data_IF_292750407586
#
_entry.id   IF_292750407586
#
_cell.length_a   1.000
_cell.length_b   1.000
_cell.length_c   1.000
_cell.angle_alpha   90.00
_cell.angle_beta   90.00
_cell.angle_gamma   90.00
#
_symmetry.space_group_name_H-M   'P 1'
#
loop_
_entity.id
_entity.type
_entity.pdbx_description
1 polymer ?
#
# COMPACT_ATOMS: atom_id res chain seq x y z
N UNK A 1 -2.41 -5.85 24.38
CA UNK A 1 -1.94 -5.17 23.83
C UNK A 1 -2.32 -4.46 22.89
N UNK A 2 -2.80 -5.15 22.09
CA UNK A 2 -3.28 -5.32 20.18
C UNK A 2 -4.06 -4.06 20.52
N UNK A 3 -5.51 -4.33 21.45
CA UNK A 3 -6.68 -3.80 21.39
C UNK A 3 -6.34 -2.26 21.89
N UNK A 4 -5.95 -2.36 23.01
CA UNK A 4 -5.02 -1.13 23.68
C UNK A 4 -4.58 -0.37 23.36
N UNK A 5 -3.48 -0.51 22.93
CA UNK A 5 -2.19 -0.14 22.35
C UNK A 5 -1.83 0.25 21.00
N UNK A 6 -2.48 -1.36 20.32
CA UNK A 6 -2.16 -1.36 18.51
C UNK A 6 -3.74 -1.00 17.93
N UNK A 7 -3.58 -1.14 16.66
CA UNK A 7 -4.87 -0.59 15.69
C UNK A 7 -6.06 -1.66 15.49
N UNK A 8 -6.04 -2.86 16.96
CA UNK A 8 -6.79 -3.93 16.93
C UNK A 8 -6.82 -4.60 15.69
N UNK A 9 -8.13 -4.47 15.02
CA UNK A 9 -8.02 -5.58 13.73
C UNK A 9 -7.79 -5.01 13.08
N UNK A 10 -7.47 -3.77 12.49
CA UNK A 10 -6.57 -3.69 11.07
C UNK A 10 -5.18 -3.95 11.59
N UNK A 11 -4.42 -3.86 12.84
CA UNK A 11 -3.33 -4.79 12.58
C UNK A 11 -3.56 -6.12 12.42
N UNK A 12 -3.82 -6.66 12.90
CA UNK A 12 -5.01 -8.61 12.25
C UNK A 12 -4.88 -8.56 11.25
N UNK A 13 -5.13 -7.95 9.88
CA UNK A 13 -5.92 -7.98 8.69
C UNK A 13 -4.34 -7.50 8.30
N UNK A 14 -3.87 -6.39 8.80
CA UNK A 14 -2.07 -5.97 7.92
C UNK A 14 -1.32 -7.34 8.12
N UNK A 15 -1.62 -8.38 9.39
CA UNK A 15 -0.44 -9.21 9.22
C UNK A 15 -0.96 -10.77 7.89
N UNK A 16 -2.02 -10.69 7.50
CA UNK A 16 -2.28 -11.35 6.17
C UNK A 16 -1.42 -11.01 4.87
N UNK A 17 -0.41 -11.33 4.79
CA UNK A 17 0.39 -11.39 3.33
C UNK A 17 -0.75 -11.95 1.96
N UNK A 18 -2.16 -12.30 2.30
CA UNK A 18 -2.46 -12.36 0.96
C UNK A 18 -3.49 -11.53 0.85
N UNK A 19 -3.48 -10.02 1.64
CA UNK A 19 -4.30 -9.25 1.70
C UNK A 19 -3.90 -7.54 1.44
N UNK A 20 -3.82 -7.10 -0.05
CA UNK A 20 -3.25 -6.01 -0.36
C UNK A 20 -3.91 -4.83 -0.27
N UNK A 21 -4.77 -4.72 0.16
CA UNK A 21 -5.84 -3.52 0.40
C UNK A 21 -6.69 -3.73 1.78
N UNK A 22 -6.99 -3.18 2.32
CA UNK A 22 -8.15 -3.24 3.48
C UNK A 22 -8.96 -1.69 3.11
N UNK A 23 -10.43 -1.63 3.32
CA UNK A 23 -11.29 -0.43 3.15
C UNK A 23 -12.14 -0.72 3.93
N UNK A 24 -12.31 0.62 4.73
CA UNK A 24 -13.32 0.95 6.16
C UNK A 24 -13.90 2.34 5.20
N UNK A 25 -15.60 1.59 5.07
CA UNK A 25 -16.53 2.67 4.22
C UNK A 25 -17.03 3.19 5.33
N UNK A 26 -17.55 4.80 5.02
CA UNK A 26 -18.30 5.61 6.02
C UNK A 26 -19.59 5.02 5.92
N UNK A 27 -21.02 4.95 6.80
CA UNK A 27 -20.56 5.12 8.25
C UNK A 27 -19.91 3.37 9.03
N UNK A 28 -18.83 3.78 9.63
CA UNK A 28 -17.82 2.60 9.84
C UNK A 28 -18.98 1.42 10.48
N UNK A 29 -19.77 1.81 11.42
CA UNK A 29 -20.80 0.95 12.20
C UNK A 29 -22.08 0.42 11.36
N UNK A 30 -21.89 0.60 10.40
CA UNK A 30 -23.16 0.27 9.25
C UNK A 30 -22.17 -0.38 7.96
N UNK A 31 -21.51 -0.90 7.78
CA UNK A 31 -20.22 -1.26 6.90
C UNK A 31 -18.76 -1.86 7.42
N UNK A 32 -19.52 -3.35 6.65
CA UNK A 32 -18.21 -4.14 7.04
C UNK A 32 -16.89 -3.63 6.35
N UNK A 33 -16.04 -4.18 6.52
CA UNK A 33 -14.63 -4.17 6.05
C UNK A 33 -14.30 -4.78 4.77
N UNK A 34 -13.92 -4.11 3.96
CA UNK A 34 -13.59 -4.76 2.22
C UNK A 34 -12.27 -5.05 2.10
N UNK A 35 -12.10 -5.78 1.48
CA UNK A 35 -10.21 -6.61 1.38
C UNK A 35 -10.44 -7.03 -0.16
N UNK A 36 -8.77 -6.23 -0.27
CA UNK A 36 -8.38 -6.95 -1.52
C UNK A 36 -7.39 -8.31 -1.37
N UNK A 37 -7.96 -9.06 -2.03
CA UNK A 37 -7.35 -10.72 -1.67
C UNK A 37 -6.35 -10.76 -2.56
N UNK A 38 -5.07 -11.58 -2.96
CA UNK A 38 -4.50 -11.05 -4.25
C UNK A 38 -4.91 -12.90 -4.99
N UNK A 39 -5.69 -13.86 -4.38
CA UNK A 39 -6.35 -14.77 -5.36
C UNK A 39 -8.17 -14.33 -5.08
N UNK A 40 -8.81 -13.72 -4.49
CA UNK A 40 -9.95 -13.84 -5.50
C UNK A 40 -10.76 -11.83 -5.24
N UNK A 41 -9.15 -11.37 -5.43
CA UNK A 41 -9.57 -9.83 -5.49
C UNK A 41 -10.36 -8.97 -4.36
N UNK A 42 -11.42 -8.72 -4.64
CA UNK A 42 -12.28 -8.31 -3.70
C UNK A 42 -13.15 -8.73 -3.27
N UNK A 43 -13.28 -8.54 -1.64
CA UNK A 43 -13.89 -9.66 -0.87
C UNK A 43 -14.21 -8.41 -0.08
N UNK A 44 -15.68 -8.92 0.27
CA UNK A 44 -16.49 -8.79 1.71
C UNK A 44 -16.45 -9.16 3.01
N UNK A 45 -15.39 -9.03 4.15
CA UNK A 45 -15.51 -9.59 5.74
C UNK A 45 -16.96 -9.64 6.26
N UNK A 46 -17.09 -10.44 7.38
CA UNK A 46 -18.03 -10.55 8.19
C UNK A 46 -17.50 -9.19 9.75
N UNK A 47 -16.44 -8.61 9.26
CA UNK A 47 -16.06 -7.74 10.37
C UNK A 47 -17.20 -6.13 10.23
N UNK A 48 -17.30 -5.80 11.26
CA UNK A 48 -18.40 -4.24 11.33
C UNK A 48 -17.41 -3.82 12.59
N UNK A 49 -16.74 -2.76 12.25
CA UNK A 49 -15.31 -2.11 13.35
C UNK A 49 -16.56 -0.91 13.99
N UNK A 50 -16.45 -0.71 15.20
CA UNK A 50 -17.32 0.05 16.02
C UNK A 50 -17.06 1.36 15.82
N UNK A 51 -17.63 2.43 15.91
CA UNK A 51 -17.44 4.22 15.82
C UNK A 51 -16.45 4.43 16.67
N UNK A 52 -16.04 3.89 18.01
CA UNK A 52 -15.62 4.09 19.09
C UNK A 52 -14.13 3.49 18.36
N UNK A 53 -14.07 2.40 17.60
CA UNK A 53 -12.97 1.82 17.05
C UNK A 53 -12.46 2.75 15.86
N UNK A 54 -12.89 2.90 15.25
CA UNK A 54 -12.59 3.93 14.18
C UNK A 54 -12.19 5.16 14.81
N UNK A 55 -12.57 6.03 15.78
CA UNK A 55 -12.20 7.53 16.77
C UNK A 55 -11.37 6.61 17.06
N UNK A 56 -10.89 5.77 17.57
CA UNK A 56 -9.63 5.38 18.37
C UNK A 56 -8.00 5.21 17.62
N UNK A 57 -8.76 4.71 15.66
CA UNK A 57 -7.23 4.38 15.13
C UNK A 57 -7.18 5.92 14.49
N UNK A 58 -8.19 6.70 14.24
CA UNK A 58 -7.80 7.94 13.93
C UNK A 58 -6.86 8.96 15.31
N UNK A 59 -7.26 8.86 15.95
CA UNK A 59 -6.30 9.84 16.96
C UNK A 59 -4.99 9.82 17.10
N UNK A 60 -4.57 7.61 16.90
CA UNK A 60 -3.41 7.19 16.55
C UNK A 60 -2.86 7.61 15.81
N UNK A 61 -3.11 7.40 14.63
CA UNK A 61 -2.79 7.84 13.51
C UNK A 61 -2.19 9.33 13.40
N UNK A 62 -3.48 10.18 13.61
CA UNK A 62 -2.91 11.70 13.92
C UNK A 62 -1.41 12.19 14.84
N UNK A 63 -1.69 10.90 16.04
CA UNK A 63 -0.49 11.10 17.23
C UNK A 63 0.80 10.60 16.17
N UNK A 64 0.68 9.54 15.39
CA UNK A 64 1.86 8.92 14.20
C UNK A 64 2.28 9.67 13.76
N UNK A 65 1.42 10.14 12.70
CA UNK A 65 1.81 10.97 11.51
C UNK A 65 2.57 12.72 11.84
N UNK A 66 1.88 13.16 13.23
CA UNK A 66 1.95 14.34 14.03
C UNK A 66 1.48 15.34 12.44
N UNK A 67 0.04 14.97 12.09
CA UNK A 67 -0.71 15.77 11.26
C UNK A 67 -2.44 15.85 11.59
N UNK A 68 -2.59 16.87 11.33
CA UNK A 68 -4.04 17.48 11.71
C UNK A 68 -4.93 16.15 10.69
N UNK A 69 -5.98 15.98 11.36
CA UNK A 69 -7.32 15.57 10.88
C UNK A 69 -8.18 16.60 11.45
N UNK A 70 -8.81 16.91 10.88
CA UNK A 70 -10.19 17.91 11.65
C UNK A 70 -11.01 18.37 10.18
N UNK A 71 -12.34 19.14 10.01
CA UNK A 71 -12.93 19.73 9.26
C UNK A 71 -11.90 20.87 8.76
N UNK A 72 -11.01 21.30 9.24
CA UNK A 72 -10.06 22.10 7.97
C UNK A 72 -9.41 20.90 7.42
N UNK A 73 -8.56 20.12 7.59
CA UNK A 73 -7.77 19.43 7.39
C UNK A 73 -9.03 17.36 6.95
N UNK A 74 -9.45 17.81 6.32
CA UNK A 74 -10.39 16.13 6.38
C UNK A 74 -9.63 15.06 5.77
N UNK A 75 -8.39 15.12 5.24
CA UNK A 75 -7.50 14.13 4.66
C UNK A 75 -6.53 14.12 5.43
N UNK A 76 -6.21 12.58 5.70
CA UNK A 76 -4.84 12.30 6.16
C UNK A 76 -4.10 11.19 5.32
N UNK A 77 -3.37 11.55 4.66
CA UNK A 77 -2.44 10.41 4.28
C UNK A 77 -1.21 10.16 4.57
N UNK A 78 -0.66 9.00 4.89
CA UNK A 78 0.45 8.50 5.93
C UNK A 78 0.89 7.74 5.86
N UNK A 79 2.13 7.22 6.34
CA UNK A 79 2.47 5.70 6.56
C UNK A 79 2.31 5.02 8.03
N UNK A 80 2.09 3.67 8.18
CA UNK A 80 2.27 3.03 9.11
C UNK A 80 2.97 1.42 8.97
N UNK A 81 4.29 1.87 9.99
CA UNK A 81 5.46 1.22 9.93
C UNK A 81 5.57 0.53 11.66
N UNK A 82 4.83 -0.83 11.71
CA UNK A 82 4.93 -1.52 12.62
C UNK A 82 5.81 -2.79 12.10
N UNK A 83 6.71 -3.26 13.27
CA UNK A 83 7.82 -4.11 13.10
C UNK A 83 8.17 -5.05 11.59
N UNK A 84 6.93 -5.41 11.55
CA UNK A 84 6.99 -6.46 9.87
C UNK A 84 6.25 -6.23 9.24
N UNK A 85 5.65 -4.64 9.09
CA UNK A 85 4.45 -4.45 8.40
C UNK A 85 4.31 -2.88 8.05
N UNK A 86 4.51 -2.70 7.09
CA UNK A 86 4.61 -1.21 6.04
C UNK A 86 3.09 -1.16 5.21
N UNK A 87 2.26 -0.12 5.61
CA UNK A 87 1.38 0.41 4.98
C UNK A 87 1.54 1.83 4.68
N UNK A 88 0.17 1.94 3.60
CA UNK A 88 -0.17 3.47 3.07
C UNK A 88 -0.90 3.58 3.99
N UNK A 89 -1.65 4.38 4.41
CA UNK A 89 -2.94 4.78 5.08
C UNK A 89 -3.74 6.02 4.72
N UNK A 90 -4.25 6.16 3.92
CA UNK A 90 -5.42 7.40 3.51
C UNK A 90 -6.58 7.29 4.64
N UNK A 91 -7.09 8.21 5.22
CA UNK A 91 -7.89 8.87 6.06
C UNK A 91 -9.17 10.10 5.64
N UNK A 92 -10.21 9.79 5.39
CA UNK A 92 -11.09 10.57 5.15
C UNK A 92 -12.02 10.72 5.98
N UNK A 93 -12.39 11.96 6.44
CA UNK A 93 -13.51 12.66 7.29
C UNK A 93 -14.49 13.85 6.82
N UNK A 94 -15.67 14.05 7.36
CA UNK A 94 -15.92 15.11 7.03
C UNK A 94 -15.07 16.38 7.01
N UNK A 95 -15.79 17.80 5.88
CA UNK A 95 -17.17 17.29 5.49
C UNK A 95 -17.03 16.20 4.04
N UNK A 96 -15.90 16.28 4.01
CA UNK A 96 -15.69 15.23 2.71
C UNK A 96 -16.10 14.07 2.20
N UNK A 97 -16.38 13.18 3.82
CA UNK A 97 -16.70 12.03 3.76
C UNK A 97 -18.31 12.56 4.64
N UNK A 98 -19.59 12.30 3.88
CA UNK A 98 -20.72 13.19 4.56
C UNK A 98 -20.90 11.88 5.85
N UNK A 99 -20.44 10.48 5.80
CA UNK A 99 -20.27 9.27 6.74
C UNK A 99 -20.35 9.29 7.86
N UNK A 100 -18.78 9.98 7.71
CA UNK A 100 -17.97 10.04 8.70
C UNK A 100 -16.46 9.62 8.32
N UNK A 101 -15.80 9.59 9.58
CA UNK A 101 -13.96 8.43 8.85
C UNK A 101 -14.38 7.26 7.85
N UNK A 102 -13.53 7.06 7.23
CA UNK A 102 -13.53 6.11 5.88
C UNK A 102 -12.15 6.02 5.74
N UNK A 103 -11.26 4.98 5.78
CA UNK A 103 -9.90 4.34 5.95
C UNK A 103 -9.58 3.58 4.64
N UNK A 104 -8.29 3.69 4.00
CA UNK A 104 -7.81 3.10 3.07
C UNK A 104 -6.77 2.67 3.36
N UNK A 105 -6.22 1.16 4.16
CA UNK A 105 -4.65 0.98 3.72
C UNK A 105 -4.11 0.33 2.64
N UNK A 106 -3.22 0.46 2.05
CA UNK A 106 -2.41 -0.56 1.41
C UNK A 106 -1.28 -0.66 2.09
N UNK A 107 -1.10 -1.94 2.49
CA UNK A 107 -0.05 -2.65 2.41
C UNK A 107 1.19 -2.51 1.59
N UNK A 108 2.47 -2.39 1.84
CA UNK A 108 3.41 -2.21 1.18
C UNK A 108 4.19 -3.94 1.21
N UNK A 109 4.45 -4.02 0.07
CA UNK A 109 4.90 -5.63 -0.03
C UNK A 109 6.58 -5.68 0.97
N UNK A 110 7.22 -6.59 1.41
CA UNK A 110 8.13 -7.13 2.22
C UNK A 110 8.95 -7.49 1.27
N UNK A 111 9.16 -7.80 0.55
CA UNK A 111 9.69 -8.45 -0.34
C UNK A 111 9.37 -8.18 -1.96
N UNK A 112 10.76 -7.16 -2.74
CA UNK A 112 10.36 -6.84 -4.24
C UNK A 112 10.24 -7.66 -5.14
N UNK A 113 9.30 -7.39 -5.97
CA UNK A 113 9.38 -7.98 -7.46
C UNK A 113 10.64 -7.87 -7.96
N UNK A 114 11.26 -9.08 -8.90
CA UNK A 114 12.50 -9.54 -9.47
C UNK A 114 12.21 -9.92 -10.83
N UNK A 115 12.91 -9.81 -11.98
CA UNK A 115 13.01 -10.15 -13.05
C UNK A 115 12.87 -11.56 -13.04
N UNK A 116 13.44 -12.24 -12.83
CA UNK A 116 13.57 -13.80 -12.10
C UNK A 116 12.06 -14.27 -12.03
N UNK A 117 11.41 -13.19 -10.64
CA UNK A 117 10.01 -13.86 -10.05
C UNK A 117 9.08 -13.54 -11.26
N UNK A 118 9.07 -12.21 -12.47
CA UNK A 118 8.34 -12.03 -13.39
C UNK A 118 8.64 -13.35 -14.51
N UNK A 119 10.23 -13.97 -14.82
CA UNK A 119 9.71 -15.07 -15.43
C UNK A 119 9.20 -16.42 -15.02
N UNK A 120 9.82 -16.93 -13.40
CA UNK A 120 8.99 -17.83 -13.03
C UNK A 120 7.67 -18.01 -13.13
N UNK A 121 6.69 -16.72 -12.79
CA UNK A 121 5.57 -16.58 -12.78
C UNK A 121 4.80 -16.21 -14.55
N UNK A 122 5.60 -16.36 -15.65
CA UNK A 122 5.55 -16.59 -16.75
C UNK A 122 4.64 -15.37 -17.14
N UNK A 123 5.02 -14.05 -16.63
CA UNK A 123 4.42 -12.80 -16.76
C UNK A 123 5.13 -12.01 -17.65
N UNK A 124 6.60 -11.92 -17.96
CA UNK A 124 7.56 -11.49 -19.29
C UNK A 124 8.30 -13.02 -19.01
N UNK A 125 8.69 -13.22 -20.58
CA UNK A 125 9.92 -14.59 -20.52
C UNK A 125 11.32 -14.10 -20.65
N UNK A 126 12.49 -15.14 -20.91
CA UNK A 126 13.79 -14.35 -20.29
C UNK A 126 14.17 -14.01 -21.80
N UNK A 127 14.15 -13.79 -22.71
CA UNK A 127 14.59 -12.95 -23.57
C UNK A 127 14.18 -11.55 -23.20
N UNK A 128 12.54 -11.34 -23.10
CA UNK A 128 12.26 -9.78 -22.74
C UNK A 128 12.90 -9.89 -21.17
N UNK A 129 13.30 -10.41 -20.25
CA UNK A 129 13.68 -10.17 -19.26
C UNK A 129 15.17 -9.45 -19.48
N UNK A 130 15.87 -10.15 -20.16
CA UNK A 130 17.25 -10.20 -20.56
C UNK A 130 17.49 -8.91 -21.36
N UNK A 131 16.34 -8.78 -22.72
CA UNK A 131 16.74 -7.17 -23.31
C UNK A 131 16.03 -6.22 -22.08
N UNK A 132 15.39 -6.15 -20.70
CA UNK A 132 15.07 -5.09 -19.84
C UNK A 132 16.19 -4.78 -19.40
N UNK A 133 17.01 -5.78 -19.08
CA UNK A 133 18.35 -5.75 -17.85
C UNK A 133 19.36 -5.17 -18.80
N UNK A 134 19.87 -5.48 -20.13
CA UNK A 134 20.11 -5.23 -20.50
C UNK A 134 20.12 -3.32 -20.83
N UNK A 135 18.85 -3.27 -21.45
CA UNK A 135 18.57 -1.50 -21.38
C UNK A 135 19.18 -0.79 -20.46
N UNK A 136 18.61 -1.42 -19.13
CA UNK A 136 18.84 -0.62 -17.84
C UNK A 136 20.45 -0.93 -17.83
N UNK A 137 21.49 -1.51 -18.18
CA UNK A 137 22.86 -1.44 -17.69
C UNK A 137 23.47 -0.68 -19.08
N UNK A 138 22.86 -0.43 -20.34
CA UNK A 138 23.20 0.75 -21.32
C UNK A 138 22.75 1.31 -20.99
N UNK A 139 22.03 2.07 -19.52
CA UNK A 139 21.78 3.43 -19.50
C UNK A 139 20.53 3.87 -20.26
N UNK A 140 19.76 3.07 -21.02
CA UNK A 140 18.40 3.50 -21.81
C UNK A 140 17.38 4.38 -21.25
N UNK A 141 17.02 4.92 -21.39
CA UNK A 141 15.10 5.50 -21.06
C UNK A 141 14.44 4.59 -21.15
N UNK A 142 13.75 4.06 -20.40
CA UNK A 142 12.33 3.33 -20.06
C UNK A 142 11.34 4.22 -19.66
N UNK A 143 9.63 4.15 -20.44
CA UNK A 143 8.69 4.50 -20.20
C UNK A 143 7.44 3.14 -19.27
N UNK A 144 7.55 3.28 -18.32
CA UNK A 144 6.53 2.04 -18.05
C UNK A 144 5.38 2.87 -17.84
N UNK A 145 4.05 2.40 -18.53
CA UNK A 145 3.03 2.86 -18.83
C UNK A 145 2.10 1.53 -18.53
N UNK A 146 0.67 2.02 -18.06
CA UNK A 146 -0.25 1.09 -17.83
C UNK A 146 -1.40 1.79 -17.27
N UNK A 147 -2.43 0.49 -17.20
CA UNK A 147 -4.10 1.13 -16.12
C UNK A 147 -3.31 0.90 -15.38
N UNK A 148 -4.62 1.10 -13.95
CA UNK A 148 -4.25 1.27 -12.30
C UNK A 148 -4.20 -0.45 -12.28
N UNK A 149 -3.18 -0.89 -11.16
CA UNK A 149 -2.82 -2.35 -10.71
C UNK A 149 -2.14 -3.23 -11.67
N UNK A 150 -1.77 -2.94 -13.04
CA UNK A 150 -1.10 -3.26 -14.03
C UNK A 150 0.55 -4.03 -13.46
N UNK A 151 0.60 -3.64 -12.46
CA UNK A 151 2.07 -4.35 -11.81
C UNK A 151 3.40 -2.74 -12.78
N UNK A 152 2.83 -1.84 -12.86
CA UNK A 152 3.95 -0.99 -13.17
C UNK A 152 5.01 -0.68 -12.22
N UNK A 153 4.34 -0.32 -10.92
CA UNK A 153 5.48 0.06 -9.73
C UNK A 153 6.22 -1.43 -9.84
N UNK A 154 5.48 -2.79 -9.70
CA UNK A 154 6.33 -3.87 -9.73
C UNK A 154 7.46 -4.04 -10.54
N UNK A 155 7.40 -3.77 -11.63
CA UNK A 155 8.07 -4.04 -12.95
C UNK A 155 9.15 -2.88 -12.36
N UNK A 156 9.29 -1.56 -12.38
CA UNK A 156 10.22 -0.51 -12.07
C UNK A 156 10.83 -0.75 -10.47
N UNK A 157 10.01 -1.37 -9.84
CA UNK A 157 10.84 -2.29 -8.60
C UNK A 157 11.95 -2.82 -9.04
N UNK A 158 11.58 -4.28 -9.77
CA UNK A 158 12.20 -5.29 -10.54
C UNK A 158 13.15 -4.74 -11.36
N UNK A 159 12.92 -3.58 -12.15
CA UNK A 159 14.29 -2.90 -12.93
C UNK A 159 15.44 -1.98 -12.13
N UNK A 160 15.16 -1.43 -11.00
CA UNK A 160 15.24 -0.96 -9.79
C UNK A 160 16.68 -1.74 -9.72
N UNK A 161 16.44 -2.63 -9.54
CA UNK A 161 17.50 -3.96 -8.97
C UNK A 161 18.75 -4.38 -9.71
N UNK A 162 18.17 -4.08 -11.15
CA UNK A 162 19.32 -4.44 -12.50
C UNK A 162 20.59 -2.90 -12.60
N UNK A 163 20.01 -1.70 -11.40
CA UNK A 163 21.13 -0.87 -11.69
C UNK A 163 22.07 -1.43 -11.05
N UNK A 164 23.40 -1.54 -11.96
CA UNK A 164 24.81 -1.92 -10.78
C UNK A 164 24.83 -0.79 -9.46
N UNK A 165 25.50 -1.33 -8.52
CA UNK A 165 25.17 -0.86 -6.94
C UNK A 165 26.42 0.62 -6.79
N UNK A 166 27.22 0.40 -8.07
CA UNK A 166 28.37 1.77 -7.92
C UNK A 166 27.33 2.92 -8.52
N UNK A 167 26.15 2.79 -9.05
CA UNK A 167 25.68 3.91 -9.52
C UNK A 167 24.25 4.64 -8.53
N UNK A 168 24.41 5.83 -8.93
CA UNK A 168 23.80 7.20 -7.06
C UNK A 168 22.43 6.58 -8.34
N UNK A 169 20.89 5.95 -7.55
CA UNK A 169 19.91 6.27 -7.45
C UNK A 169 18.85 7.73 -7.27
N UNK A 170 18.28 8.31 -8.01
CA UNK A 170 17.48 9.29 -7.14
C UNK A 170 16.14 8.96 -7.32
N UNK A 171 15.10 8.72 -7.10
CA UNK A 171 13.70 8.16 -6.64
C UNK A 171 12.75 10.08 -7.36
N UNK A 172 12.52 10.15 -7.67
CA UNK A 172 10.87 11.29 -7.28
C UNK A 172 9.73 10.70 -7.16
N UNK A 173 8.84 10.68 -6.32
CA UNK A 173 7.74 10.16 -6.05
C UNK A 173 7.04 10.85 -4.90
N UNK A 174 5.33 10.37 -5.55
CA UNK A 174 4.93 11.38 -4.69
C UNK A 174 4.45 10.49 -3.18
N UNK A 175 4.15 9.27 -3.26
CA UNK A 175 4.45 8.53 -2.02
C UNK A 175 5.35 7.73 -2.46
N UNK A 176 6.23 7.22 -1.02
CA UNK A 176 7.05 6.79 -1.26
C UNK A 176 7.08 5.20 -1.40
N UNK A 177 7.09 4.22 -2.61
CA UNK A 177 6.72 3.06 -2.96
C UNK A 177 7.68 2.24 -3.67
N UNK A 178 9.24 2.20 -3.77
CA UNK A 178 10.04 2.15 -3.89
C UNK A 178 11.26 1.58 -3.20
N UNK A 179 11.35 0.35 -3.12
CA UNK A 179 12.80 -0.34 -2.85
C UNK A 179 14.29 0.12 -2.79
N UNK A 180 14.64 1.46 -2.39
CA UNK A 180 15.79 1.87 -2.64
C UNK A 180 16.54 2.20 -1.22
#
# INVERSE_FOLDING_TARGET
VRYTIGFGILEVLLQDESLQDIMVNAPVSLSSIFVRHNDYDECITNLIPSKEDADSWAAKFRMTSGRALDEANPILDTNLDLAEISARVAIIQQPLSAGGLAYTLRRHRTKPWTLPLFVKNKMIDSLGAGLLSFMIDGARTLLVAGTRSSGKTSLLSSLLLEIMPTHRIITIEDTLELPV
#
